data_IF_971501610512
#
_entry.id   IF_971501610512
#
_cell.length_a   1.000
_cell.length_b   1.000
_cell.length_c   1.000
_cell.angle_alpha   90.00
_cell.angle_beta   90.00
_cell.angle_gamma   90.00
#
_symmetry.space_group_name_H-M   'P 1'
#
loop_
_entity.id
_entity.type
_entity.pdbx_description
1 polymer ?
#
# COMPACT_ATOMS: atom_id res chain seq x y z
N UNK A 1 -20.83 63.96 -58.22
CA UNK A 1 -20.64 64.40 -56.92
C UNK A 1 -21.35 63.10 -55.91
N UNK A 2 -19.57 63.08 -55.03
CA UNK A 2 -19.03 61.98 -54.48
C UNK A 2 -20.18 61.89 -53.20
N UNK A 3 -20.33 60.65 -53.15
CA UNK A 3 -21.45 59.48 -52.61
C UNK A 3 -20.37 58.32 -51.78
N UNK A 4 -19.14 57.92 -52.18
CA UNK A 4 -18.43 56.72 -51.68
C UNK A 4 -17.71 57.03 -50.25
N UNK A 5 -16.90 58.14 -50.72
CA UNK A 5 -15.79 58.57 -49.58
C UNK A 5 -16.30 58.81 -48.03
N UNK A 6 -17.84 58.96 -47.90
CA UNK A 6 -18.48 59.32 -46.61
C UNK A 6 -18.94 57.92 -46.19
N UNK A 7 -18.66 56.66 -46.97
CA UNK A 7 -19.54 55.76 -45.89
C UNK A 7 -18.19 54.85 -45.39
N UNK A 8 -16.98 54.59 -46.25
CA UNK A 8 -15.71 54.33 -45.92
C UNK A 8 -15.23 55.10 -45.04
N UNK A 9 -15.19 56.65 -44.36
CA UNK A 9 -14.92 57.48 -43.36
C UNK A 9 -15.66 56.52 -41.87
N UNK A 10 -17.00 56.42 -42.13
CA UNK A 10 -17.98 56.24 -41.03
C UNK A 10 -17.41 54.53 -40.51
N UNK A 11 -17.29 53.32 -41.68
CA UNK A 11 -16.68 52.39 -41.13
C UNK A 11 -15.70 52.61 -40.56
N UNK A 12 -14.75 53.27 -40.98
CA UNK A 12 -13.14 52.94 -40.82
C UNK A 12 -13.44 53.50 -38.68
N UNK A 13 -14.28 54.63 -38.60
CA UNK A 13 -14.79 55.09 -37.36
C UNK A 13 -15.54 54.21 -36.04
N UNK A 14 -16.10 53.17 -37.25
CA UNK A 14 -16.79 52.48 -36.38
C UNK A 14 -15.58 50.99 -35.89
N UNK A 15 -15.23 50.70 -36.60
CA UNK A 15 -14.14 49.61 -36.96
C UNK A 15 -12.60 50.08 -35.54
N UNK A 16 -12.17 51.52 -35.49
CA UNK A 16 -11.68 51.78 -34.37
C UNK A 16 -12.67 52.13 -32.84
N UNK A 17 -13.50 52.23 -32.79
CA UNK A 17 -14.66 52.29 -31.77
C UNK A 17 -14.78 50.70 -30.83
N UNK A 18 -14.82 49.79 -32.03
CA UNK A 18 -14.72 48.35 -31.80
C UNK A 18 -13.07 47.54 -30.87
N UNK A 19 -12.39 48.25 -32.40
CA UNK A 19 -11.04 47.97 -31.22
C UNK A 19 -10.53 48.28 -29.99
N UNK A 20 -10.90 49.92 -29.76
CA UNK A 20 -10.70 50.55 -29.16
C UNK A 20 -11.40 50.04 -27.64
N UNK A 21 -12.54 49.51 -27.28
CA UNK A 21 -13.64 48.64 -26.50
C UNK A 21 -12.62 47.43 -26.84
N UNK A 22 -12.58 46.72 -27.29
CA UNK A 22 -12.57 45.42 -27.82
C UNK A 22 -10.89 45.30 -26.16
N UNK A 23 -9.49 46.56 -26.83
CA UNK A 23 -8.96 46.48 -26.07
C UNK A 23 -8.86 46.91 -24.61
N UNK A 24 -9.64 47.93 -24.05
CA UNK A 24 -10.35 47.76 -22.96
C UNK A 24 -10.55 47.03 -22.48
N UNK A 25 -11.76 46.35 -22.84
CA UNK A 25 -12.13 44.62 -22.05
C UNK A 25 -10.86 44.04 -21.91
N UNK A 26 -10.12 43.39 -22.48
CA UNK A 26 -9.06 42.50 -22.78
C UNK A 26 -7.91 43.71 -21.25
N UNK A 27 -7.57 44.94 -21.42
CA UNK A 27 -7.13 45.63 -20.07
C UNK A 27 -7.48 45.26 -18.99
N UNK A 28 -8.71 45.28 -19.30
CA UNK A 28 -9.56 45.23 -17.90
C UNK A 28 -9.63 44.09 -16.94
N UNK A 29 -9.85 43.09 -17.88
CA UNK A 29 -9.45 41.23 -18.07
C UNK A 29 -8.33 40.95 -17.14
N UNK A 30 -7.37 41.24 -17.69
CA UNK A 30 -6.15 40.87 -17.30
C UNK A 30 -5.43 42.17 -16.37
N UNK A 31 -5.83 42.75 -15.87
CA UNK A 31 -5.96 43.33 -14.64
C UNK A 31 -6.67 42.35 -13.67
N UNK A 32 -7.72 42.56 -13.35
CA UNK A 32 -8.79 41.69 -12.73
C UNK A 32 -8.11 39.84 -12.54
N UNK A 33 -7.44 39.41 -13.60
CA UNK A 33 -6.52 38.39 -13.20
C UNK A 33 -5.65 38.22 -12.35
N UNK A 34 -4.76 39.58 -12.62
CA UNK A 34 -3.69 39.96 -11.53
C UNK A 34 -4.46 39.83 -10.33
N UNK A 35 -4.78 40.69 -9.82
CA UNK A 35 -5.47 41.02 -8.65
C UNK A 35 -6.24 39.82 -8.21
N UNK A 36 -6.89 38.75 -8.93
CA UNK A 36 -7.11 37.65 -8.07
C UNK A 36 -5.91 36.73 -7.86
N UNK A 37 -4.80 36.39 -8.80
CA UNK A 37 -3.81 35.61 -8.82
C UNK A 37 -2.71 36.66 -7.16
N UNK A 38 -3.07 37.40 -6.94
CA UNK A 38 -2.38 38.19 -6.08
C UNK A 38 -3.03 38.02 -4.52
N UNK A 39 -4.71 37.99 -4.74
CA UNK A 39 -5.07 37.69 -3.62
C UNK A 39 -5.15 35.93 -3.22
N UNK A 40 -4.78 35.28 -4.14
CA UNK A 40 -4.72 33.51 -4.15
C UNK A 40 -3.39 33.13 -3.76
N UNK A 41 -2.14 34.48 -3.80
CA UNK A 41 -0.81 34.50 -3.40
C UNK A 41 -1.36 34.66 -1.96
N UNK A 42 -1.47 36.01 -1.38
CA UNK A 42 -1.70 36.46 -0.14
C UNK A 42 -2.55 35.45 0.88
N UNK A 43 -3.56 34.88 -0.08
CA UNK A 43 -4.00 33.69 0.70
C UNK A 43 -3.85 32.51 1.22
N UNK A 44 -2.73 31.82 0.25
CA UNK A 44 -1.36 31.32 0.13
C UNK A 44 -0.56 31.27 1.66
N UNK A 45 0.01 32.83 1.88
CA UNK A 45 1.06 33.04 2.44
C UNK A 45 0.50 33.54 3.73
N UNK A 46 -0.94 33.45 4.23
CA UNK A 46 -1.15 34.48 4.94
C UNK A 46 -2.24 33.43 6.27
N UNK A 47 -3.16 32.25 5.07
CA UNK A 47 -4.21 31.35 6.07
C UNK A 47 -3.50 29.80 6.26
N UNK A 48 -2.97 29.22 5.13
CA UNK A 48 -2.21 27.80 4.96
C UNK A 48 -1.43 28.01 5.95
N UNK A 49 -0.86 27.25 7.06
CA UNK A 49 -0.20 27.34 7.95
C UNK A 49 1.12 26.76 7.48
N UNK A 50 2.02 27.05 7.11
CA UNK A 50 3.82 26.34 7.12
C UNK A 50 3.58 25.10 7.62
N UNK A 51 4.02 23.98 6.75
CA UNK A 51 4.20 22.71 7.00
C UNK A 51 5.09 23.11 8.54
N UNK A 52 6.13 23.57 8.71
CA UNK A 52 6.94 23.89 9.78
C UNK A 52 6.25 24.14 11.41
N UNK A 53 4.53 24.78 11.12
CA UNK A 53 3.70 24.99 11.86
C UNK A 53 2.98 24.32 12.27
N UNK A 54 2.94 23.24 11.24
CA UNK A 54 1.58 21.99 11.67
C UNK A 54 2.31 21.05 13.00
N UNK A 55 1.81 20.64 13.76
CA UNK A 55 2.03 19.72 15.04
C UNK A 55 2.97 18.55 14.29
N UNK A 56 4.24 18.47 14.87
CA UNK A 56 4.82 17.18 14.65
C UNK A 56 4.92 16.35 15.93
N UNK A 57 4.42 14.89 15.69
CA UNK A 57 4.09 13.68 16.29
C UNK A 57 5.65 13.69 17.41
N UNK A 58 5.63 13.73 18.43
CA UNK A 58 6.94 13.67 19.13
C UNK A 58 7.51 11.48 18.72
N UNK A 59 6.55 10.89 18.57
CA UNK A 59 7.26 9.77 18.30
C UNK A 59 7.95 9.59 16.93
N UNK A 60 7.89 10.62 16.02
CA UNK A 60 8.15 10.26 14.87
C UNK A 60 9.70 10.54 15.01
N UNK A 61 10.34 11.00 16.14
CA UNK A 61 11.68 11.59 16.44
C UNK A 61 11.52 13.15 15.78
N UNK A 62 12.79 13.69 15.62
CA UNK A 62 12.82 14.81 15.00
C UNK A 62 12.27 14.84 13.73
N UNK A 63 11.58 16.24 13.65
CA UNK A 63 11.20 16.44 12.25
C UNK A 63 12.04 16.47 11.04
N UNK A 64 12.62 16.27 10.02
CA UNK A 64 13.70 15.71 9.46
C UNK A 64 13.71 17.59 8.67
N UNK A 65 14.80 18.02 8.07
CA UNK A 65 14.82 19.37 7.77
C UNK A 65 14.31 19.79 6.49
N UNK A 66 12.91 20.49 6.13
CA UNK A 66 12.88 20.80 4.80
C UNK A 66 13.36 21.61 4.25
N UNK A 67 14.66 20.57 3.43
CA UNK A 67 15.68 21.38 2.76
C UNK A 67 14.56 21.18 1.02
N UNK A 68 14.09 23.30 1.04
CA UNK A 68 13.98 23.49 -0.48
C UNK A 68 15.12 23.66 -0.84
N UNK A 69 15.78 22.66 -1.80
CA UNK A 69 16.81 22.34 -3.04
C UNK A 69 16.81 23.44 -3.68
N UNK A 70 17.14 24.78 -3.67
CA UNK A 70 17.60 25.89 -4.55
C UNK A 70 19.02 25.67 -4.77
N UNK A 71 19.55 24.68 -5.42
CA UNK A 71 21.15 25.05 -5.86
C UNK A 71 20.92 25.62 -6.73
N UNK A 72 21.26 27.04 -6.74
CA UNK A 72 21.92 27.88 -7.86
C UNK A 72 23.24 27.26 -8.33
N UNK A 73 23.76 26.37 -9.24
CA UNK A 73 24.99 26.39 -9.52
C UNK A 73 25.97 27.55 -9.49
N UNK A 74 26.82 27.33 -8.86
CA UNK A 74 27.70 27.95 -8.87
C UNK A 74 29.33 27.05 -8.69
N UNK A 75 30.26 27.12 -9.43
CA UNK A 75 31.50 26.74 -10.14
C UNK A 75 32.63 27.25 -8.76
N UNK A 76 32.91 25.97 -8.34
CA UNK A 76 34.59 25.93 -8.31
C UNK A 76 34.96 24.76 -8.20
N UNK A 77 36.09 23.93 -9.18
CA UNK A 77 37.17 24.23 -9.43
C UNK A 77 38.36 24.47 -8.11
N UNK A 78 38.44 23.46 -7.40
CA UNK A 78 39.50 22.45 -7.59
C UNK A 78 40.02 21.83 -6.32
N UNK A 79 40.14 20.84 -7.05
CA UNK A 79 40.15 18.95 -6.53
C UNK A 79 41.65 18.91 -6.63
N UNK A 80 42.82 19.10 -5.97
CA UNK A 80 43.89 18.21 -6.23
C UNK A 80 44.26 16.79 -6.44
N UNK A 81 45.21 16.33 -7.35
CA UNK A 81 45.32 14.89 -7.09
C UNK A 81 46.31 14.43 -6.41
N UNK A 82 46.54 12.81 -5.74
CA UNK A 82 46.72 12.24 -4.90
C UNK A 82 46.74 10.93 -6.10
N UNK A 83 47.23 10.15 -6.63
CA UNK A 83 47.37 8.90 -7.40
C UNK A 83 47.85 7.97 -6.95
N UNK A 84 47.88 6.58 -7.19
CA UNK A 84 47.93 4.85 -6.54
C UNK A 84 48.53 4.15 -6.14
N UNK A 85 48.38 3.26 -5.87
CA UNK A 85 48.56 2.09 -5.91
C UNK A 85 48.39 0.89 -4.31
N UNK A 86 48.63 -0.76 -4.94
CA UNK A 86 48.96 -1.34 -4.25
C UNK A 86 47.73 -2.64 -3.82
N UNK A 87 47.14 -3.38 -4.70
CA UNK A 87 47.68 -5.03 -5.03
C UNK A 87 47.95 -6.02 -4.00
N UNK A 88 46.82 -6.99 -3.84
CA UNK A 88 46.93 -8.45 -2.92
C UNK A 88 46.31 -9.77 -3.40
N UNK A 89 46.81 -10.48 -4.23
CA UNK A 89 45.78 -11.36 -4.58
C UNK A 89 46.22 -12.49 -4.11
N UNK A 90 44.66 -13.46 -3.58
CA UNK A 90 44.73 -14.88 -3.44
C UNK A 90 43.71 -15.62 -4.08
N UNK A 91 44.30 -16.37 -5.12
CA UNK A 91 43.25 -17.71 -5.52
C UNK A 91 42.97 -18.94 -4.74
N UNK A 92 41.93 -19.52 -5.32
CA UNK A 92 41.71 -21.64 -5.23
C UNK A 92 40.90 -21.42 -5.63
N UNK A 93 41.08 -22.91 -6.84
CA UNK A 93 40.34 -22.95 -7.54
C UNK A 93 39.96 -24.95 -7.28
N UNK A 94 39.11 -25.16 -7.42
CA UNK A 94 38.98 -27.12 -7.45
C UNK A 94 37.65 -27.62 -6.90
N UNK A 95 36.77 -27.82 -8.37
CA UNK A 95 35.71 -28.65 -8.42
C UNK A 95 36.64 -30.22 -9.39
N UNK A 96 35.73 -31.28 -9.22
CA UNK A 96 35.04 -32.41 -8.33
C UNK A 96 35.68 -33.67 -8.96
N UNK A 97 34.95 -34.88 -8.13
CA UNK A 97 34.93 -36.42 -9.00
C UNK A 97 33.98 -37.02 -8.18
N UNK A 98 32.92 -38.00 -8.64
CA UNK A 98 32.14 -38.85 -8.33
C UNK A 98 33.27 -40.46 -8.48
N UNK A 99 32.97 -41.08 -7.24
CA UNK A 99 33.20 -42.45 -7.76
C UNK A 99 31.94 -43.60 -6.88
N UNK A 100 31.07 -44.03 -7.44
CA UNK A 100 30.27 -45.43 -7.46
C UNK A 100 31.08 -46.47 -6.48
N UNK A 101 30.50 -47.36 -5.69
CA UNK A 101 30.55 -48.81 -5.79
C UNK A 101 29.64 -49.12 -4.86
N UNK A 102 28.78 -50.07 -5.48
CA UNK A 102 27.82 -50.91 -4.55
C UNK A 102 28.42 -52.58 -4.22
N UNK A 103 27.97 -52.55 -2.64
CA UNK A 103 27.50 -54.28 -2.66
C UNK A 103 26.95 -54.65 -2.07
N UNK A 104 26.22 -55.72 -2.43
CA UNK A 104 25.20 -56.94 -1.82
C UNK A 104 25.09 -56.90 -0.39
N UNK A 105 23.39 -56.83 -0.01
CA UNK A 105 22.68 -58.19 0.39
C UNK A 105 23.36 -58.68 1.73
N UNK A 106 22.73 -59.12 3.41
CA UNK A 106 22.45 -60.08 3.33
C UNK A 106 21.27 -60.26 4.79
N UNK A 107 19.86 -60.74 4.53
CA UNK A 107 19.23 -61.08 5.99
C UNK A 107 19.80 -61.69 6.98
N UNK A 108 19.82 -61.90 8.40
CA UNK A 108 19.56 -62.53 8.69
C UNK A 108 18.95 -61.96 10.26
N UNK A 109 17.81 -63.12 10.70
CA UNK A 109 17.46 -62.64 12.29
C UNK A 109 17.90 -63.51 13.29
N UNK A 110 18.05 -62.24 14.42
CA UNK A 110 18.09 -62.71 15.96
C UNK A 110 17.55 -62.09 16.80
N UNK A 111 16.85 -62.82 17.75
CA UNK A 111 16.00 -62.65 18.56
C UNK A 111 16.64 -62.47 20.14
N UNK A 112 16.07 -61.58 20.67
CA UNK A 112 15.84 -61.46 22.20
C UNK A 112 16.24 -59.93 22.84
N UNK A 113 16.00 -59.46 24.43
CA UNK A 113 14.44 -59.70 24.93
C UNK A 113 14.15 -58.26 25.42
N UNK A 114 12.75 -58.15 26.14
CA UNK A 114 12.15 -57.29 26.22
C UNK A 114 12.49 -56.49 27.33
N UNK A 115 12.56 -54.87 27.01
CA UNK A 115 11.66 -53.99 28.84
C UNK A 115 12.17 -52.91 28.14
N UNK A 116 12.12 -51.77 28.53
CA UNK A 116 10.36 -51.18 28.90
C UNK A 116 10.02 -50.05 28.50
N UNK A 117 8.49 -50.21 28.64
CA UNK A 117 7.67 -49.26 28.07
C UNK A 117 7.93 -47.99 28.58
N UNK A 118 8.44 -46.73 27.97
CA UNK A 118 8.50 -45.58 27.78
C UNK A 118 7.00 -44.93 27.60
N UNK A 119 6.33 -44.35 28.93
CA UNK A 119 4.90 -44.13 28.48
C UNK A 119 5.45 -43.29 27.19
N UNK A 120 4.69 -43.18 26.05
CA UNK A 120 4.47 -42.27 25.07
C UNK A 120 3.24 -41.72 25.69
N UNK A 121 3.54 -40.33 25.83
CA UNK A 121 2.25 -39.00 25.66
C UNK A 121 1.82 -39.35 24.37
N UNK A 122 0.27 -39.26 24.24
CA UNK A 122 -0.55 -39.46 23.05
C UNK A 122 -0.13 -38.16 22.48
N UNK A 123 0.85 -38.50 21.58
CA UNK A 123 0.88 -37.46 20.12
C UNK A 123 -0.35 -36.80 19.83
N UNK A 124 -0.82 -35.56 19.79
CA UNK A 124 -2.27 -35.45 19.11
C UNK A 124 -2.14 -35.81 17.63
N UNK A 125 -2.99 -35.87 17.09
CA UNK A 125 -3.12 -36.66 15.66
C UNK A 125 -2.84 -34.95 14.76
N UNK A 126 -2.50 -35.59 13.34
CA UNK A 126 -1.96 -34.47 12.67
C UNK A 126 -3.04 -33.48 12.88
N UNK A 127 -4.14 -33.59 12.38
CA UNK A 127 -5.35 -32.56 12.41
C UNK A 127 -5.42 -31.74 13.67
N UNK A 128 -5.33 -33.09 15.05
CA UNK A 128 -4.76 -31.96 16.14
C UNK A 128 -3.89 -30.83 16.39
N UNK A 129 -2.76 -31.91 15.71
CA UNK A 129 -1.74 -30.50 15.42
C UNK A 129 -1.84 -29.55 14.54
N UNK A 130 -2.68 -29.58 13.49
CA UNK A 130 -3.04 -28.40 12.89
C UNK A 130 -4.33 -27.30 13.59
N UNK A 131 -5.39 -27.51 14.11
CA UNK A 131 -5.99 -27.36 15.08
C UNK A 131 -5.24 -26.34 16.06
N UNK A 132 -4.05 -26.80 16.52
CA UNK A 132 -3.11 -26.32 17.64
C UNK A 132 -2.71 -25.40 17.07
N UNK A 133 -1.54 -25.16 16.19
CA UNK A 133 -1.26 -23.90 14.95
C UNK A 133 -2.21 -23.25 14.62
N UNK A 134 -3.97 -23.75 14.09
CA UNK A 134 -4.41 -22.40 13.90
C UNK A 134 -4.91 -21.50 15.06
N UNK A 135 -5.17 -22.13 16.21
CA UNK A 135 -5.04 -21.50 17.75
C UNK A 135 -4.33 -20.39 18.12
N UNK A 136 -2.94 -20.92 17.67
CA UNK A 136 -1.90 -20.34 17.89
C UNK A 136 -1.44 -18.70 17.29
N UNK A 137 -2.33 -19.38 15.70
CA UNK A 137 -2.18 -18.09 14.86
C UNK A 137 -2.97 -16.90 15.01
N UNK A 138 -4.54 -17.30 15.49
CA UNK A 138 -5.97 -16.78 15.92
C UNK A 138 -5.16 -15.93 17.37
N UNK A 139 -4.70 -16.70 18.55
CA UNK A 139 -4.10 -16.10 19.56
C UNK A 139 -3.65 -14.93 19.34
N UNK A 140 -2.49 -15.24 18.39
CA UNK A 140 -1.35 -13.99 18.19
C UNK A 140 -1.98 -12.62 17.12
N UNK A 141 -3.10 -12.70 17.02
CA UNK A 141 -3.79 -11.86 16.35
C UNK A 141 -4.67 -11.34 17.29
N UNK A 142 -4.81 -11.57 18.49
CA UNK A 142 -5.78 -10.95 19.78
C UNK A 142 -7.42 -11.72 19.47
N UNK A 143 -7.35 -12.83 18.61
CA UNK A 143 -8.58 -13.37 18.93
C UNK A 143 -8.64 -14.50 19.41
N UNK A 144 -8.53 -14.43 21.13
CA UNK A 144 -8.87 -15.29 22.02
C UNK A 144 -9.84 -15.93 21.82
N UNK A 145 -11.18 -16.11 21.68
CA UNK A 145 -12.31 -16.67 21.78
C UNK A 145 -12.26 -17.01 20.88
N UNK A 146 -11.73 -16.74 19.39
CA UNK A 146 -11.56 -17.46 18.42
C UNK A 146 -10.64 -18.85 18.43
N UNK A 147 -9.28 -18.56 18.90
CA UNK A 147 -8.54 -19.75 19.23
C UNK A 147 -9.14 -20.53 20.47
N UNK A 148 -9.63 -20.33 21.54
CA UNK A 148 -10.37 -20.93 22.55
C UNK A 148 -11.29 -21.89 22.06
N UNK A 149 -12.30 -21.25 20.85
CA UNK A 149 -13.07 -21.69 20.39
C UNK A 149 -12.55 -23.33 19.36
N UNK A 150 -11.32 -22.93 18.60
CA UNK A 150 -10.79 -23.79 17.44
C UNK A 150 -10.03 -25.04 18.73
N UNK A 151 -9.48 -24.57 19.42
CA UNK A 151 -8.96 -25.76 20.49
C UNK A 151 -9.98 -26.70 21.17
N UNK A 152 -11.37 -25.82 21.37
CA UNK A 152 -12.52 -26.67 21.78
C UNK A 152 -13.09 -28.19 20.54
N UNK A 153 -12.73 -27.82 19.64
CA UNK A 153 -12.83 -28.64 18.36
C UNK A 153 -12.12 -29.93 18.68
N UNK A 154 -11.13 -30.13 19.72
CA UNK A 154 -9.84 -31.52 19.11
C UNK A 154 -10.36 -32.19 20.12
N UNK A 155 -10.63 -33.14 19.51
CA UNK A 155 -11.42 -34.74 20.06
C UNK A 155 -10.36 -34.78 21.61
N UNK A 156 -10.82 -34.89 22.90
CA UNK A 156 -10.22 -34.87 23.65
C UNK A 156 -9.26 -33.79 24.60
N UNK A 157 -10.05 -32.55 24.52
CA UNK A 157 -9.68 -31.07 24.58
C UNK A 157 -9.70 -31.08 26.28
N UNK A 158 -11.27 -31.82 26.93
CA UNK A 158 -11.09 -31.79 28.06
C UNK A 158 -10.51 -32.36 29.44
N UNK A 159 -9.41 -33.24 28.86
CA UNK A 159 -8.92 -34.16 29.44
C UNK A 159 -7.23 -33.92 29.05
N UNK A 160 -7.12 -33.28 27.91
CA UNK A 160 -5.56 -33.38 27.34
C UNK A 160 -4.89 -31.66 28.97
N UNK A 161 -3.84 -32.10 29.02
CA UNK A 161 -3.65 -30.82 30.19
C UNK A 161 -2.63 -29.58 29.30
N UNK A 162 -2.31 -30.44 28.18
CA UNK A 162 -1.61 -28.77 27.06
C UNK A 162 -2.85 -27.72 26.83
N UNK A 163 -3.87 -28.60 26.15
CA UNK A 163 -4.93 -27.94 25.79
C UNK A 163 -6.07 -27.11 26.50
N UNK A 164 -5.99 -27.60 28.19
CA UNK A 164 -6.44 -27.06 29.33
C UNK A 164 -6.04 -25.81 29.48
N UNK A 165 -4.43 -26.06 29.24
CA UNK A 165 -3.46 -24.76 30.20
C UNK A 165 -3.54 -23.98 28.49
N UNK A 166 -3.37 -24.12 27.73
CA UNK A 166 -3.87 -22.86 26.57
C UNK A 166 -5.29 -21.98 26.45
N UNK A 167 -6.43 -23.08 26.64
CA UNK A 167 -7.43 -22.53 26.89
C UNK A 167 -7.47 -20.97 28.22
N UNK A 168 -7.01 -22.12 29.37
CA UNK A 168 -6.83 -21.43 30.85
C UNK A 168 -5.69 -19.66 30.34
N UNK A 169 -4.87 -20.05 29.53
CA UNK A 169 -4.25 -18.41 29.00
C UNK A 169 -4.96 -17.79 28.02
N UNK A 170 -5.28 -18.25 27.48
CA UNK A 170 -5.53 -17.60 26.45
C UNK A 170 -7.10 -16.66 26.71
N UNK A 171 -7.83 -17.36 27.88
CA UNK A 171 -8.84 -16.87 28.25
C UNK A 171 -8.41 -15.80 29.58
N UNK A 172 -7.56 -15.88 29.77
CA UNK A 172 -6.48 -15.08 31.00
C UNK A 172 -6.18 -13.82 30.17
N UNK A 173 -5.31 -13.76 29.16
CA UNK A 173 -5.31 -13.02 28.03
C UNK A 173 -6.40 -11.97 27.68
N UNK A 174 -7.73 -12.29 27.35
CA UNK A 174 -8.41 -12.07 26.93
C UNK A 174 -8.85 -10.88 27.92
N UNK A 175 -9.34 -11.66 29.11
CA UNK A 175 -9.84 -11.27 30.28
C UNK A 175 -8.89 -9.78 30.79
N UNK A 176 -7.92 -9.91 30.60
CA UNK A 176 -6.40 -8.39 31.03
C UNK A 176 -6.86 -8.05 29.60
N UNK A 177 -7.39 -7.34 28.51
CA UNK A 177 -7.55 -6.40 27.29
C UNK A 177 -8.53 -5.74 27.82
N UNK A 178 -8.21 -4.41 27.43
CA UNK A 178 -8.60 -3.00 27.82
C UNK A 178 -9.34 -2.31 26.26
N UNK A 179 -10.52 -1.93 26.24
CA UNK A 179 -11.20 -1.50 25.33
C UNK A 179 -10.19 -0.20 25.05
N UNK A 180 -10.69 -0.04 23.38
CA UNK A 180 -10.03 0.88 22.83
C UNK A 180 -11.07 2.28 22.70
N UNK A 181 -10.53 2.99 22.79
CA UNK A 181 -11.27 4.40 22.41
C UNK A 181 -11.89 4.49 21.02
N UNK A 182 -12.50 4.45 20.41
CA UNK A 182 -12.73 4.53 18.84
C UNK A 182 -12.92 5.97 18.25
N UNK A 183 -13.13 7.37 19.48
CA UNK A 183 -12.99 8.66 19.01
C UNK A 183 -11.58 8.83 19.30
N UNK A 184 -10.45 8.38 19.37
CA UNK A 184 -8.79 8.81 19.41
C UNK A 184 -7.74 7.68 18.53
N UNK A 185 -8.74 7.01 17.81
CA UNK A 185 -7.86 5.52 16.95
C UNK A 185 -7.58 6.90 15.79
N UNK A 186 -6.09 6.44 15.37
CA UNK A 186 -5.79 7.49 14.50
C UNK A 186 -5.62 6.58 12.99
N UNK A 187 -5.98 7.73 12.08
CA UNK A 187 -6.08 7.21 10.49
C UNK A 187 -4.90 7.55 9.65
N UNK A 188 -3.98 6.44 9.06
CA UNK A 188 -3.13 6.27 8.11
C UNK A 188 -3.62 6.09 6.82
N UNK A 189 -3.57 7.33 5.40
CA UNK A 189 -3.78 6.25 4.33
C UNK A 189 -2.34 6.94 3.43
N UNK A 190 -2.04 6.44 2.23
CA UNK A 190 -1.35 5.39 1.60
C UNK A 190 -1.82 6.06 0.01
N UNK A 191 -1.26 6.44 -1.24
CA UNK A 191 -1.38 6.00 -2.50
C UNK A 191 -0.35 4.78 -1.97
N UNK A 192 -0.40 4.34 -3.97
CA UNK A 192 0.64 3.83 -4.61
C UNK A 192 2.02 4.17 -4.00
N UNK A 193 3.29 3.34 -3.86
CA UNK A 193 4.37 3.58 -3.32
C UNK A 193 5.56 3.62 -4.66
N UNK A 194 6.35 5.04 -4.27
CA UNK A 194 7.43 4.90 -5.63
C UNK A 194 9.19 3.69 -5.35
N UNK A 195 8.37 2.79 -6.33
CA UNK A 195 9.91 2.00 -6.08
C UNK A 195 11.40 2.62 -6.48
N UNK A 196 10.87 3.72 -7.92
CA UNK A 196 11.90 4.67 -8.45
C UNK A 196 11.75 6.13 -8.15
N UNK A 197 12.64 6.77 -6.91
CA UNK A 197 12.70 8.45 -7.04
C UNK A 197 13.33 8.66 -8.40
N UNK A 198 14.22 8.05 -8.84
CA UNK A 198 15.00 9.12 -10.28
C UNK A 198 13.76 9.00 -11.22
N UNK A 199 12.62 8.00 -11.43
CA UNK A 199 11.71 7.98 -12.73
C UNK A 199 10.46 9.01 -11.58
N UNK A 200 10.44 9.28 -10.75
CA UNK A 200 9.09 9.56 -10.23
C UNK A 200 9.65 11.41 -9.96
N UNK A 201 10.87 11.56 -9.99
CA UNK A 201 11.00 13.02 -9.89
C UNK A 201 12.21 13.19 -11.14
N UNK A 202 12.09 12.82 -12.25
CA UNK A 202 12.55 13.09 -13.61
C UNK A 202 11.45 14.16 -14.18
N UNK A 203 12.15 15.47 -13.74
CA UNK A 203 11.05 16.81 -14.52
C UNK A 203 10.80 16.47 -15.87
N UNK A 204 11.91 15.92 -16.68
CA UNK A 204 12.16 16.18 -18.15
C UNK A 204 11.13 15.41 -18.79
N UNK A 205 10.59 13.75 -18.08
CA UNK A 205 9.89 12.99 -18.41
C UNK A 205 8.14 13.50 -18.20
N UNK A 206 7.69 13.97 -16.69
CA UNK A 206 6.45 14.10 -16.08
C UNK A 206 6.41 15.41 -16.24
N UNK A 207 7.40 16.45 -16.12
CA UNK A 207 7.05 17.96 -16.44
C UNK A 207 7.55 18.22 -14.32
N UNK A 208 7.26 19.70 -14.46
CA UNK A 208 7.48 20.03 -13.34
C UNK A 208 6.22 19.72 -12.15
N UNK A 209 4.85 20.21 -12.65
CA UNK A 209 3.63 19.94 -11.71
C UNK A 209 3.63 18.48 -11.07
N UNK A 210 3.75 17.41 -11.83
CA UNK A 210 3.65 15.73 -11.14
C UNK A 210 5.03 15.62 -10.77
N UNK A 211 6.21 16.13 -10.63
CA UNK A 211 6.64 15.77 -9.77
C UNK A 211 6.65 16.98 -8.12
N UNK A 212 6.37 18.11 -8.23
CA UNK A 212 5.93 18.19 -7.31
C UNK A 212 4.65 18.02 -6.27
N UNK A 213 3.58 16.98 -7.33
CA UNK A 213 2.54 16.36 -7.04
C UNK A 213 3.06 15.24 -6.06
N UNK A 214 4.12 14.13 -6.53
CA UNK A 214 4.59 13.15 -5.99
C UNK A 214 5.32 13.69 -5.03
N UNK A 215 6.12 14.37 -4.81
CA UNK A 215 6.74 15.05 -3.95
C UNK A 215 6.37 14.97 -2.64
N UNK A 216 4.98 15.74 -2.90
CA UNK A 216 3.96 15.99 -2.15
C UNK A 216 2.87 15.39 -0.97
N UNK A 217 2.42 13.42 -1.71
CA UNK A 217 1.62 13.21 -1.86
C UNK A 217 2.12 11.32 -1.62
N UNK A 218 2.97 11.19 -2.08
CA UNK A 218 3.57 9.73 -2.83
C UNK A 218 4.91 9.38 -1.69
N UNK A 219 4.46 8.21 -1.55
CA UNK A 219 5.57 7.79 -0.05
C UNK A 219 6.71 6.75 -0.63
N UNK A 220 7.90 6.80 -0.46
CA UNK A 220 8.74 5.61 -1.04
C UNK A 220 8.54 4.43 -0.32
N UNK A 221 8.80 3.32 -0.73
CA UNK A 221 9.31 2.17 -0.49
C UNK A 221 9.75 1.75 1.13
N UNK A 222 11.05 2.46 0.79
CA UNK A 222 11.73 2.60 2.31
C UNK A 222 11.21 3.34 3.13
N UNK A 223 10.73 4.34 2.96
CA UNK A 223 9.47 5.24 3.71
C UNK A 223 8.74 4.27 4.52
N UNK A 224 7.57 3.34 3.38
CA UNK A 224 6.90 2.83 4.36
C UNK A 224 7.31 1.75 5.35
N UNK A 225 8.35 1.23 4.42
CA UNK A 225 8.58 -0.10 5.85
C UNK A 225 8.84 0.54 6.46
N UNK A 226 10.01 1.67 7.12
CA UNK A 226 10.23 2.58 8.47
C UNK A 226 9.02 3.10 8.76
N UNK A 227 8.14 3.77 8.44
CA UNK A 227 7.06 3.89 9.34
C UNK A 227 6.14 2.92 10.02
N UNK A 228 6.05 1.39 9.00
CA UNK A 228 5.67 0.04 8.98
C UNK A 228 6.17 -0.36 10.37
N UNK A 229 7.43 -0.13 10.37
CA UNK A 229 8.04 -1.03 11.52
C UNK A 229 8.48 -0.39 13.00
N UNK A 230 8.32 1.43 12.76
CA UNK A 230 7.71 1.87 13.89
C UNK A 230 6.68 2.34 14.58
N UNK A 231 6.03 2.08 13.75
CA UNK A 231 4.25 2.05 14.54
C UNK A 231 4.06 0.74 15.17
N UNK A 232 4.69 -0.38 14.71
CA UNK A 232 4.48 -1.56 15.31
C UNK A 232 5.71 -1.69 16.31
N UNK A 233 6.89 -0.91 16.71
CA UNK A 233 7.76 -0.84 17.79
C UNK A 233 6.85 -0.15 19.00
N UNK A 234 5.95 1.14 18.17
CA UNK A 234 5.42 1.60 19.15
C UNK A 234 4.11 1.67 19.76
N UNK A 235 3.87 0.22 19.60
CA UNK A 235 2.94 -0.66 20.21
C UNK A 235 1.40 -0.43 19.22
N UNK A 236 1.54 0.28 17.76
CA UNK A 236 0.37 0.23 17.27
C UNK A 236 -0.29 -1.25 16.50
N UNK A 237 -1.64 -1.38 16.23
CA UNK A 237 -2.21 -2.28 15.90
C UNK A 237 -3.37 -1.70 15.31
N UNK A 238 -2.72 -2.79 13.79
CA UNK A 238 -4.05 -2.17 12.97
C UNK A 238 -5.49 -3.25 13.08
N UNK A 239 -6.19 -2.53 12.89
CA UNK A 239 -7.74 -2.77 13.04
C UNK A 239 -7.94 -2.26 11.87
N UNK A 240 -9.81 -3.38 11.66
CA UNK A 240 -10.55 -2.49 10.36
C UNK A 240 -11.51 -1.14 10.62
N UNK A 241 -11.79 0.02 9.85
CA UNK A 241 -12.57 0.63 10.19
C UNK A 241 -13.96 0.42 10.58
N UNK A 242 -14.25 -0.63 10.21
CA UNK A 242 -15.61 -1.12 11.05
C UNK A 242 -15.54 -2.00 12.03
N UNK A 243 -14.42 -2.11 12.59
CA UNK A 243 -14.43 -2.54 14.25
C UNK A 243 -14.41 -1.38 15.20
N UNK A 244 -14.39 0.14 14.46
CA UNK A 244 -14.38 1.23 15.38
C UNK A 244 -15.87 1.14 15.78
N UNK A 245 -17.09 0.69 14.92
CA UNK A 245 -18.57 1.36 14.88
C UNK A 245 -19.40 -0.71 15.59
N UNK A 246 -20.29 -0.30 15.84
CA UNK A 246 -21.38 -0.72 16.17
C UNK A 246 -22.60 -0.42 14.93
N UNK A 247 -22.74 -1.38 13.96
CA UNK A 247 -23.89 -0.87 13.11
C UNK A 247 -25.24 -1.86 13.36
N UNK A 248 -26.74 -1.40 13.79
CA UNK A 248 -27.68 -1.48 13.95
C UNK A 248 -29.01 -0.99 13.07
N UNK A 249 -29.49 -1.99 12.39
CA UNK A 249 -30.75 -1.78 11.69
C UNK A 249 -32.37 -1.60 12.56
N UNK A 250 -32.70 -0.90 12.08
CA UNK A 250 -34.61 -0.56 12.56
C UNK A 250 -35.07 -1.61 11.98
N UNK A 251 -36.51 -1.74 12.44
CA UNK A 251 -37.42 -2.76 11.81
C UNK A 251 -38.06 -2.21 10.05
N UNK A 252 -37.66 -0.54 10.02
CA UNK A 252 -37.86 0.48 8.46
C UNK A 252 -36.90 -0.28 7.87
N UNK A 253 -35.84 -0.51 8.10
CA UNK A 253 -34.33 -0.50 7.51
C UNK A 253 -33.42 0.64 7.43
N UNK A 254 -33.86 1.50 8.18
CA UNK A 254 -32.81 2.49 8.78
C UNK A 254 -31.65 1.92 9.62
N UNK A 255 -30.28 2.53 9.01
CA UNK A 255 -29.33 2.34 9.33
C UNK A 255 -28.38 3.18 10.42
N UNK A 256 -28.01 2.35 11.93
CA UNK A 256 -27.61 3.37 12.93
C UNK A 256 -25.79 2.75 13.42
N UNK A 257 -25.14 3.70 13.73
CA UNK A 257 -23.94 3.58 13.90
C UNK A 257 -23.97 4.11 15.52
N UNK A 258 -23.17 3.22 16.37
CA UNK A 258 -22.04 3.59 17.31
C UNK A 258 -21.19 3.56 17.49
N UNK A 259 -20.13 4.19 18.94
CA UNK A 259 -19.18 3.77 18.94
C UNK A 259 -18.98 2.43 19.48
N UNK A 260 -18.03 1.00 19.00
CA UNK A 260 -18.32 -0.01 19.29
C UNK A 260 -17.02 0.27 20.40
N UNK A 261 -17.47 -0.59 22.05
CA UNK A 261 -16.63 -0.35 23.10
C UNK A 261 -16.17 -2.43 23.10
N UNK A 262 -16.54 -2.90 22.51
CA UNK A 262 -16.07 -4.34 22.49
C UNK A 262 -14.79 -4.53 21.88
N UNK A 263 -14.30 -3.52 20.79
CA UNK A 263 -12.45 -3.48 20.68
C UNK A 263 -11.69 -3.34 21.87
N UNK A 264 -11.22 -4.68 21.90
CA UNK A 264 -10.16 -4.84 23.49
C UNK A 264 -9.07 -4.77 22.79
N UNK A 265 -7.87 -4.35 23.06
CA UNK A 265 -6.21 -4.82 23.03
C UNK A 265 -5.87 -4.99 24.41
N UNK A 266 -4.65 -5.73 25.06
CA UNK A 266 -3.64 -5.97 25.47
C UNK A 266 -3.38 -4.27 25.88
N UNK A 267 -3.12 -4.20 27.22
CA UNK A 267 -2.12 -3.04 27.53
C UNK A 267 -1.02 -2.58 27.14
N UNK A 268 -1.34 -1.06 26.95
CA UNK A 268 0.09 -0.43 26.29
C UNK A 268 -0.15 -0.82 24.62
N UNK A 269 -1.19 -1.85 23.81
CA UNK A 269 -1.27 -1.58 22.21
C UNK A 269 -1.78 -0.52 21.97
N UNK A 270 -2.11 0.33 21.00
CA UNK A 270 -2.86 1.09 20.18
C UNK A 270 -3.67 0.73 19.25
N UNK A 271 -5.05 0.64 18.76
CA UNK A 271 -5.67 0.42 17.79
C UNK A 271 -4.98 2.00 16.37
N UNK A 272 -5.11 1.29 15.26
CA UNK A 272 -4.38 2.38 13.77
C UNK A 272 -5.29 1.71 13.08
N UNK A 273 -5.91 2.59 11.99
CA UNK A 273 -7.11 2.33 10.66
C UNK A 273 -5.36 2.64 9.65
N UNK A 274 -5.89 1.58 8.17
CA UNK A 274 -5.09 1.93 6.96
C UNK A 274 -5.91 2.04 6.31
N UNK A 275 -6.20 3.17 5.46
CA UNK A 275 -6.38 2.95 4.33
C UNK A 275 -5.63 3.71 2.87
N UNK A 276 -5.60 2.85 1.67
CA UNK A 276 -4.90 2.62 0.23
C UNK A 276 -5.99 3.41 -0.82
N UNK A 277 -5.38 4.75 -0.94
CA UNK A 277 -6.37 5.64 -2.22
C UNK A 277 -5.83 5.58 -3.45
N UNK A 278 -6.67 5.25 -4.19
CA UNK A 278 -6.56 5.60 -5.87
C UNK A 278 -5.74 4.24 -6.05
N UNK A 279 -6.01 2.81 -5.47
CA UNK A 279 -4.95 1.50 -5.80
C UNK A 279 -5.87 0.78 -7.13
N UNK A 280 -5.55 2.12 -8.24
CA UNK A 280 -6.17 1.64 -9.10
C UNK A 280 -4.71 1.71 -10.55
N UNK A 281 -3.67 1.79 -10.32
CA UNK A 281 -2.44 1.71 -11.03
C UNK A 281 -3.23 2.32 -12.50
N UNK A 282 -2.73 3.82 -12.44
CA UNK A 282 -3.49 4.49 -13.56
C UNK A 282 -2.52 4.54 -15.04
N UNK A 283 -2.52 4.71 -16.11
CA UNK A 283 -1.44 5.11 -17.36
C UNK A 283 -0.48 5.94 -16.61
N UNK A 284 -0.94 7.22 -16.49
CA UNK A 284 -0.40 8.08 -15.79
C UNK A 284 1.07 8.15 -14.90
N UNK A 285 0.77 6.74 -14.11
CA UNK A 285 2.14 6.41 -13.20
C UNK A 285 2.64 5.95 -14.03
N UNK A 286 2.38 5.03 -15.25
CA UNK A 286 3.96 4.06 -15.91
C UNK A 286 5.02 5.14 -16.09
N UNK A 287 5.27 6.17 -16.48
CA UNK A 287 6.12 6.64 -16.76
C UNK A 287 7.26 7.32 -15.37
N UNK A 288 6.32 7.54 -14.06
CA UNK A 288 7.13 7.97 -12.52
C UNK A 288 7.38 6.17 -12.28
N UNK A 289 7.10 4.66 -13.18
CA UNK A 289 7.89 3.61 -12.48
C UNK A 289 7.30 3.08 -11.37
N UNK A 290 5.68 3.37 -10.97
CA UNK A 290 4.94 2.15 -9.78
C UNK A 290 4.70 1.13 -10.80
N UNK A 291 3.78 0.28 -9.67
CA UNK A 291 3.72 -0.90 -10.21
C UNK A 291 2.36 -0.92 -10.79
N UNK A 292 2.19 -2.24 -11.87
CA UNK A 292 1.40 -1.79 -12.87
C UNK A 292 0.16 -2.76 -12.77
N UNK A 293 0.00 -3.64 -11.94
CA UNK A 293 -1.39 -3.96 -11.12
C UNK A 293 -0.54 -4.98 -9.96
N UNK A 294 -2.04 -5.29 -9.38
CA UNK A 294 -1.96 -6.11 -8.00
C UNK A 294 -2.26 -7.83 -8.85
N UNK A 295 -1.94 -8.82 -8.55
CA UNK A 295 -1.73 -10.37 -9.20
C UNK A 295 -1.54 -10.99 -8.33
N UNK A 296 -2.09 -12.74 -8.50
CA UNK A 296 -1.60 -13.42 -7.43
C UNK A 296 -0.08 -13.96 -8.23
N UNK A 297 0.61 -14.44 -6.76
CA UNK A 297 1.82 -15.23 -6.82
C UNK A 297 1.28 -17.16 -6.85
N UNK A 298 2.40 -18.16 -7.29
CA UNK A 298 1.71 -19.44 -7.08
C UNK A 298 1.33 -19.80 -6.00
N UNK A 299 1.62 -19.28 -4.94
CA UNK A 299 0.89 -19.27 -3.63
C UNK A 299 -0.72 -18.99 -3.51
N UNK A 300 -1.15 -18.11 -4.48
CA UNK A 300 -2.10 -17.38 -4.73
C UNK A 300 -2.07 -15.90 -3.48
N UNK A 301 -0.71 -15.62 -2.72
CA UNK A 301 -0.71 -14.33 -1.96
C UNK A 301 -0.95 -13.04 -3.24
N UNK A 302 -1.43 -11.96 -2.85
CA UNK A 302 -1.65 -10.77 -3.13
C UNK A 302 -0.42 -10.35 -3.43
N UNK A 303 0.16 -9.77 -4.59
CA UNK A 303 1.42 -9.24 -4.85
C UNK A 303 0.91 -8.29 -6.02
N UNK A 304 2.34 -7.46 -6.48
CA UNK A 304 2.27 -6.59 -7.78
C UNK A 304 3.41 -6.89 -8.71
N UNK A 305 2.91 -6.76 -9.66
CA UNK A 305 3.56 -6.65 -10.83
C UNK A 305 4.51 -5.54 -11.40
N UNK A 306 5.40 -5.79 -11.28
CA UNK A 306 6.81 -4.40 -11.89
C UNK A 306 7.76 -4.49 -12.95
N UNK A 307 7.81 -3.38 -13.72
CA UNK A 307 8.70 -3.47 -14.22
C UNK A 307 9.99 -2.28 -14.19
N UNK A 308 11.06 -2.93 -13.68
CA UNK A 308 11.93 -1.65 -13.45
C UNK A 308 12.97 -0.90 -13.97
N UNK A 309 14.03 -0.34 -14.00
CA UNK A 309 14.03 0.28 -15.12
C UNK A 309 15.34 0.02 -16.47
N UNK A 310 15.57 -1.52 -16.01
CA UNK A 310 16.05 -2.29 -16.79
C UNK A 310 15.43 -3.15 -17.78
N UNK A 311 14.10 -2.34 -17.32
CA UNK A 311 13.12 -3.67 -18.33
C UNK A 311 12.48 -5.19 -17.89
N UNK A 312 13.13 -5.56 -16.41
CA UNK A 312 12.76 -6.59 -16.24
C UNK A 312 11.52 -6.48 -15.39
N UNK A 313 10.62 -7.24 -15.76
CA UNK A 313 9.66 -7.56 -15.18
C UNK A 313 9.32 -8.58 -14.15
N UNK A 314 8.88 -8.28 -12.63
CA UNK A 314 9.08 -9.29 -11.75
C UNK A 314 7.79 -9.01 -10.69
N UNK A 315 7.29 -10.39 -9.81
CA UNK A 315 6.17 -10.51 -9.40
C UNK A 315 6.63 -10.37 -7.98
N UNK A 316 5.98 -9.01 -7.27
CA UNK A 316 7.14 -9.11 -5.49
C UNK A 316 5.95 -8.03 -5.26
N UNK A 317 6.68 -7.70 -3.36
CA UNK A 317 6.41 -6.12 -2.69
C UNK A 317 7.13 -5.17 -2.81
N UNK A 318 5.70 -4.43 -4.55
CA UNK A 318 6.04 -3.77 -4.64
C UNK A 318 5.28 -2.37 -4.35
N UNK A 319 4.03 -2.77 -3.58
CA UNK A 319 2.98 -1.53 -2.75
C UNK A 319 2.43 -2.33 -1.36
N UNK A 320 2.05 -1.36 -1.19
CA UNK A 320 1.33 -1.24 0.38
C UNK A 320 0.84 -2.30 0.54
N UNK A 321 -0.09 -3.45 -0.32
CA UNK A 321 -0.75 -4.63 0.08
C UNK A 321 0.24 -5.54 0.38
N UNK A 322 0.92 -5.61 -0.72
CA UNK A 322 1.96 -7.16 -0.53
C UNK A 322 3.06 -6.96 0.56
N UNK A 323 3.27 -5.55 0.72
CA UNK A 323 4.27 -5.15 2.13
C UNK A 323 3.95 -4.97 3.29
N UNK A 324 2.70 -4.72 3.57
CA UNK A 324 1.69 -4.73 4.79
C UNK A 324 1.62 -6.26 4.93
N UNK A 325 1.07 -7.41 3.85
CA UNK A 325 0.85 -8.77 4.51
C UNK A 325 1.93 -9.58 4.64
N UNK A 326 2.83 -8.79 3.87
CA UNK A 326 4.39 -9.89 4.62
C UNK A 326 5.00 -9.41 5.55
N UNK A 327 4.81 -8.25 6.22
CA UNK A 327 5.14 -7.76 7.64
C UNK A 327 4.17 -8.42 8.29
N UNK A 328 2.94 -8.42 8.40
CA UNK A 328 1.86 -8.78 9.61
C UNK A 328 2.14 -10.60 9.29
N UNK A 329 2.45 -11.02 8.45
CA UNK A 329 2.60 -12.20 8.60
C UNK A 329 3.83 -12.32 9.82
N UNK A 330 4.67 -11.87 9.47
CA UNK A 330 5.85 -12.30 10.33
C UNK A 330 5.90 -11.70 11.95
N UNK A 331 4.74 -10.52 11.97
CA UNK A 331 4.76 -10.12 13.01
C UNK A 331 2.46 -10.19 13.18
N UNK A 332 1.92 -10.99 13.58
CA UNK A 332 0.80 -11.78 13.72
C UNK A 332 0.12 -10.48 14.81
N UNK A 333 0.91 -10.49 15.80
CA UNK A 333 0.19 -9.11 16.68
C UNK A 333 0.13 -7.82 16.42
N UNK A 334 0.50 -7.53 15.10
CA UNK A 334 0.64 -6.22 14.55
C UNK A 334 -0.78 -5.94 14.14
N UNK A 335 -1.90 -7.16 14.03
CA UNK A 335 -3.30 -6.35 13.27
C UNK A 335 -4.08 -8.03 14.09
N UNK A 336 -5.09 -6.65 14.61
CA UNK A 336 -6.27 -7.02 15.54
C UNK A 336 -7.23 -8.60 14.65
N UNK A 337 -7.06 -9.39 14.52
CA UNK A 337 -8.14 -10.94 14.22
C UNK A 337 -7.95 -10.85 12.47
N UNK A 338 -6.83 -10.62 12.58
CA UNK A 338 -5.46 -10.43 10.98
C UNK A 338 -6.38 -9.14 9.88
N UNK A 339 -6.56 -7.94 10.82
CA UNK A 339 -6.86 -7.19 9.95
C UNK A 339 -5.70 -6.82 9.23
N UNK A 340 -5.86 -5.53 7.81
CA UNK A 340 -5.18 -4.78 7.12
C UNK A 340 -5.75 -3.65 6.85
N UNK A 341 -5.74 -2.89 5.75
CA UNK A 341 -6.60 -1.65 5.48
C UNK A 341 -7.94 -2.13 4.85
N UNK A 342 -8.56 -0.58 4.38
CA UNK A 342 -9.16 -0.73 3.51
C UNK A 342 -8.71 -0.10 2.02
N UNK A 343 -9.02 -0.74 0.92
CA UNK A 343 -8.68 -0.16 -0.62
C UNK A 343 -9.61 0.91 -1.13
N UNK A 344 -9.45 2.14 -1.18
CA UNK A 344 -10.09 3.53 -1.86
C UNK A 344 -10.05 3.49 -3.03
N UNK A 345 -11.20 2.61 -4.11
CA UNK A 345 -10.76 3.01 -5.29
C UNK A 345 -11.92 3.68 -6.03
N UNK A 346 -10.81 4.21 -6.91
CA UNK A 346 -11.50 5.46 -7.69
C UNK A 346 -12.37 4.56 -9.18
N UNK A 347 -11.85 3.50 -9.72
CA UNK A 347 -11.90 2.72 -10.77
C UNK A 347 -11.75 3.54 -12.05
N UNK A 348 -11.01 4.69 -12.30
CA UNK A 348 -10.32 5.41 -13.24
C UNK A 348 -8.91 4.52 -13.87
N UNK A 349 -9.48 4.21 -14.95
CA UNK A 349 -9.16 3.14 -15.89
C UNK A 349 -8.99 1.74 -15.28
N UNK A 350 -9.89 1.51 -14.28
CA UNK A 350 -10.43 0.41 -13.62
C UNK A 350 -9.72 -0.07 -12.30
N UNK A 351 -9.94 -1.39 -12.02
CA UNK A 351 -9.71 -1.64 -10.58
C UNK A 351 -8.17 -2.50 -10.13
N UNK A 352 -7.51 -2.26 -9.60
CA UNK A 352 -6.21 -3.52 -8.98
C UNK A 352 -5.16 -3.35 -10.29
N UNK A 353 -5.55 -2.05 -11.27
CA UNK A 353 -4.36 -2.10 -12.62
C UNK A 353 -5.59 -3.43 -14.17
N UNK A 354 -6.33 -4.06 -13.64
CA UNK A 354 -6.84 -3.92 -14.50
C UNK A 354 -8.03 -3.00 -15.50
N UNK A 355 -8.22 -3.11 -16.52
CA UNK A 355 -9.10 -2.66 -17.60
C UNK A 355 -10.30 -2.45 -17.61
N UNK A 356 -10.77 -2.52 -16.40
CA UNK A 356 -12.38 -2.77 -15.78
C UNK A 356 -13.33 -1.54 -15.94
N UNK A 357 -12.74 -0.40 -16.48
CA UNK A 357 -13.80 0.50 -16.66
C UNK A 357 -14.58 0.19 -17.58
N UNK A 358 -15.59 0.77 -17.92
CA UNK A 358 -16.80 0.57 -19.17
C UNK A 358 -16.49 0.86 -20.23
N UNK A 359 -15.58 2.00 -20.56
CA UNK A 359 -14.99 2.47 -21.42
C UNK A 359 -14.03 1.82 -22.20
N UNK A 360 -13.29 1.07 -21.86
CA UNK A 360 -12.73 -0.24 -22.21
C UNK A 360 -13.63 -1.13 -22.85
N UNK A 361 -14.61 -1.40 -22.43
CA UNK A 361 -15.59 -2.36 -23.23
C UNK A 361 -16.70 -1.41 -24.33
N UNK A 362 -17.08 -0.47 -23.95
CA UNK A 362 -17.84 0.05 -25.16
C UNK A 362 -17.63 0.77 -26.25
N UNK A 363 -16.14 1.34 -25.98
CA UNK A 363 -15.36 2.37 -26.54
C UNK A 363 -15.47 3.93 -26.85
N UNK A 364 -16.58 4.30 -25.85
CA UNK A 364 -17.23 5.29 -26.00
C UNK A 364 -16.38 6.23 -25.25
N UNK A 365 -15.96 7.56 -24.97
CA UNK A 365 -15.16 8.26 -24.00
C UNK A 365 -14.41 8.07 -23.36
N UNK A 366 -13.28 7.11 -24.45
CA UNK A 366 -11.70 6.89 -24.25
C UNK A 366 -11.22 8.14 -24.31
N UNK A 367 -10.57 8.13 -23.18
CA UNK A 367 -9.61 9.48 -22.99
C UNK A 367 -8.53 8.93 -23.73
N UNK A 368 -7.11 9.71 -23.83
CA UNK A 368 -6.01 9.88 -25.22
C UNK A 368 -5.07 8.81 -24.65
N UNK A 369 -4.75 8.64 -23.52
CA UNK A 369 -4.13 7.37 -22.58
C UNK A 369 -4.82 5.83 -22.96
N UNK A 370 -6.32 5.86 -22.48
CA UNK A 370 -6.66 4.77 -22.85
C UNK A 370 -6.81 4.15 -24.55
N UNK A 371 -7.30 5.24 -25.31
CA UNK A 371 -7.05 4.75 -26.59
C UNK A 371 -5.87 4.41 -26.97
N UNK A 372 -4.51 5.02 -26.75
CA UNK A 372 -3.30 4.58 -27.00
C UNK A 372 -3.36 3.17 -26.15
N UNK A 373 -3.61 3.04 -25.26
CA UNK A 373 -3.14 2.32 -24.86
C UNK A 373 -3.88 0.59 -25.26
N UNK A 374 -5.36 0.97 -26.11
CA UNK A 374 -5.86 -0.06 -26.63
C UNK A 374 -5.63 -0.45 -27.70
N UNK A 375 -4.84 0.41 -28.39
CA UNK A 375 -4.27 0.03 -29.85
C UNK A 375 -2.92 -0.42 -29.29
N UNK A 376 -2.47 -0.49 -28.38
CA UNK A 376 -1.05 -1.34 -28.21
C UNK A 376 -1.06 -2.67 -27.68
N UNK A 377 -2.74 -2.63 -27.39
CA UNK A 377 -3.03 -4.24 -26.64
C UNK A 377 -4.36 -4.70 -27.65
N UNK A 378 -4.11 -5.09 -28.66
CA UNK A 378 -5.59 -5.25 -29.58
C UNK A 378 -5.96 -6.41 -29.30
N UNK A 379 -5.29 -7.44 -28.72
CA UNK A 379 -5.87 -8.70 -27.71
C UNK A 379 -6.64 -8.25 -26.62
N UNK A 380 -6.82 -7.11 -26.19
CA UNK A 380 -7.63 -6.67 -24.76
C UNK A 380 -8.60 -7.49 -24.48
N UNK A 381 -9.15 -8.40 -23.53
CA UNK A 381 -9.94 -8.88 -23.13
C UNK A 381 -10.60 -8.09 -22.13
N UNK A 382 -11.52 -7.42 -21.90
CA UNK A 382 -12.11 -6.98 -21.27
C UNK A 382 -13.24 -7.80 -19.47
N UNK A 383 -13.81 -8.96 -20.10
CA UNK A 383 -14.66 -10.09 -19.44
C UNK A 383 -13.29 -10.73 -18.91
N UNK A 384 -12.15 -10.47 -19.10
CA UNK A 384 -10.78 -11.75 -18.49
C UNK A 384 -10.26 -10.77 -17.75
N UNK A 385 -10.30 -9.70 -17.41
CA UNK A 385 -9.72 -8.51 -17.32
C UNK A 385 -10.53 -8.58 -15.93
N UNK A 386 -11.60 -8.56 -16.08
CA UNK A 386 -12.79 -8.29 -14.69
C UNK A 386 -12.78 -10.18 -14.15
N UNK A 387 -12.43 -11.03 -14.84
CA UNK A 387 -12.33 -12.33 -13.73
C UNK A 387 -10.78 -12.19 -13.00
N UNK A 388 -9.88 -11.68 -13.49
CA UNK A 388 -8.57 -11.52 -12.73
C UNK A 388 -8.77 -10.74 -11.51
N UNK A 389 -9.73 -9.48 -12.13
CA UNK A 389 -9.49 -8.85 -10.62
C UNK A 389 -10.35 -9.37 -9.53
N UNK A 390 -11.30 -10.00 -9.83
CA UNK A 390 -12.20 -10.70 -9.07
C UNK A 390 -11.75 -11.73 -8.43
N UNK A 391 -10.65 -12.46 -8.83
CA UNK A 391 -9.75 -13.16 -8.24
C UNK A 391 -8.76 -12.76 -7.50
N UNK A 392 -8.59 -11.53 -7.60
CA UNK A 392 -7.26 -10.45 -6.58
C UNK A 392 -8.48 -10.22 -5.39
N UNK A 393 -9.41 -9.49 -5.71
CA UNK A 393 -10.59 -8.77 -4.88
C UNK A 393 -10.79 -10.03 -3.92
N UNK A 394 -11.26 -11.23 -4.21
CA UNK A 394 -11.38 -12.55 -3.04
C UNK A 394 -9.95 -12.87 -2.58
N UNK A 395 -8.89 -12.79 -2.87
CA UNK A 395 -7.88 -12.81 -2.06
C UNK A 395 -7.43 -11.87 -1.36
N UNK A 396 -7.15 -10.68 -1.55
CA UNK A 396 -7.55 -9.32 -0.69
C UNK A 396 -8.53 -9.57 0.60
N UNK A 397 -9.94 -10.24 0.09
CA UNK A 397 -10.81 -9.83 1.73
C UNK A 397 -10.18 -11.55 2.38
N UNK A 398 -9.64 -12.27 1.74
CA UNK A 398 -9.54 -13.31 2.40
C UNK A 398 -7.75 -13.32 3.22
N UNK A 399 -6.84 -11.84 3.51
CA UNK A 399 -6.03 -11.87 3.59
C UNK A 399 -6.32 -10.53 4.76
N UNK A 400 -7.68 -10.11 4.48
CA UNK A 400 -8.18 -9.37 5.89
C UNK A 400 -8.24 -7.85 5.17
N UNK A 401 -8.08 -7.16 3.96
CA UNK A 401 -8.59 -5.81 3.24
C UNK A 401 -9.77 -6.38 3.20
N UNK A 402 -10.42 -4.94 3.27
CA UNK A 402 -11.63 -4.00 3.28
C UNK A 402 -12.03 -3.36 1.81
#
# INVERSE_FOLDING_TARGET
GYPDEMDEAALRRRLRRKKEQRLKRVTAGTILLAIIAAAMILYAFVLVPRVEQLPWPAFLGNRPAVGIANQSVEKAQDAGAVDPAGAGEAQSEGKPAETQAQVQSETQAQTQPPEPQTQAQPSASEAGQAQIAQAQTLAAGYDYDGAITELMTISGYDTDPQIQQMITDYTAQRDACVAVDPYTVPHIFYHSLLNSTSKAFDVAALGQGAVDGYNAWMVTVDEFDQVTQRLYDSGYVYVRLRDLVTETVDADGTVHFAPNADLKLPEGKKAIVLSVDDCSYYHSYEPAGFPEKLVLDEQGSVKCLYTDEAGNTTVGDYDVVPRLNTFLAQHPDGAYHGARGILAMTGYNGVFGYRTDIDYLVKENLMEDQQAWLDAHPDFNYDQDVEEATKVAEALKAEGWE
#
